data_IF_906329062309
#
_entry.id   IF_906329062309
#
_cell.length_a   1.000
_cell.length_b   1.000
_cell.length_c   1.000
_cell.angle_alpha   90.00
_cell.angle_beta   90.00
_cell.angle_gamma   90.00
#
_symmetry.space_group_name_H-M   'P 1'
#
loop_
_entity.id
_entity.type
_entity.pdbx_description
1 polymer ?
#
# COMPACT_ATOMS: atom_id res chain seq x y z
N UNK A 1 -14.91 -9.62 7.01
CA UNK A 1 -14.46 -8.50 6.27
C UNK A 1 -13.03 -7.98 7.36
N UNK A 2 -11.68 -7.79 7.17
CA UNK A 2 -11.35 -7.54 7.67
C UNK A 2 -11.28 -5.54 7.41
N UNK A 3 -10.63 -5.16 8.80
CA UNK A 3 -10.53 -3.71 9.17
C UNK A 3 -9.13 -3.04 8.23
N UNK A 4 -9.00 -1.79 8.15
CA UNK A 4 -8.28 -1.63 7.99
C UNK A 4 -7.10 -1.22 8.57
N UNK A 5 -7.35 -0.93 10.34
CA UNK A 5 -6.66 -1.21 11.59
C UNK A 5 -6.26 -2.20 11.49
N UNK A 6 -6.40 -3.66 11.60
CA UNK A 6 -5.99 -4.88 11.54
C UNK A 6 -5.07 -4.93 10.38
N UNK A 7 -5.37 -4.65 9.05
CA UNK A 7 -4.43 -4.47 7.75
C UNK A 7 -3.06 -3.66 8.33
N UNK A 8 -3.34 -2.95 9.19
CA UNK A 8 -1.92 -2.21 9.95
C UNK A 8 -1.30 -2.47 10.70
N UNK A 9 -1.94 -3.44 11.42
CA UNK A 9 -1.10 -3.99 13.13
C UNK A 9 -0.62 -5.38 11.50
N UNK A 10 -1.28 -5.98 10.41
CA UNK A 10 -0.71 -7.37 10.10
C UNK A 10 0.95 -6.26 9.50
N UNK A 11 0.53 -5.55 8.61
CA UNK A 11 2.22 -4.52 8.22
C UNK A 11 2.72 -4.29 9.21
N UNK A 12 2.64 -4.15 10.45
CA UNK A 12 3.52 -3.57 11.74
C UNK A 12 4.29 -5.34 12.26
N UNK A 13 3.60 -6.13 11.96
CA UNK A 13 3.88 -7.29 12.72
C UNK A 13 4.93 -8.58 11.97
N UNK A 14 4.70 -8.29 10.52
CA UNK A 14 5.14 -8.87 9.12
C UNK A 14 6.95 -8.73 9.64
N UNK A 15 7.44 -9.58 8.98
CA UNK A 15 9.07 -9.94 9.08
C UNK A 15 9.15 -9.58 7.69
N UNK A 16 9.96 -8.61 7.15
CA UNK A 16 10.20 -8.09 5.65
C UNK A 16 11.58 -9.21 5.56
N UNK A 17 11.73 -9.50 4.20
CA UNK A 17 12.54 -9.99 3.69
C UNK A 17 12.56 -9.55 1.83
N UNK A 18 13.51 -8.91 1.66
CA UNK A 18 13.42 -7.89 0.17
C UNK A 18 14.99 -7.46 0.01
N UNK A 19 14.81 -7.39 -1.14
CA UNK A 19 16.05 -6.33 -1.71
C UNK A 19 15.71 -5.43 -2.88
N UNK A 20 14.41 -5.75 -3.35
CA UNK A 20 13.65 -5.06 -4.23
C UNK A 20 12.05 -4.87 -3.87
N UNK A 21 11.76 -3.69 -4.83
CA UNK A 21 10.32 -3.83 -5.08
C UNK A 21 9.35 -5.43 -5.25
N UNK A 22 9.76 -5.86 -6.46
CA UNK A 22 9.00 -7.06 -6.48
C UNK A 22 9.70 -8.58 -5.20
N UNK A 23 10.24 -8.51 -4.52
CA UNK A 23 10.37 -9.00 -3.29
C UNK A 23 9.57 -8.76 -2.22
N UNK A 24 9.22 -7.29 -2.01
CA UNK A 24 8.40 -6.78 -0.53
C UNK A 24 7.20 -6.82 -1.49
N UNK A 25 7.14 -6.99 -2.96
CA UNK A 25 5.39 -7.66 -3.50
C UNK A 25 4.83 -8.96 -3.13
N UNK A 26 6.28 -9.97 -3.52
CA UNK A 26 6.43 -11.10 -3.01
C UNK A 26 5.63 -11.45 -1.50
N UNK A 27 6.48 -10.80 -0.66
CA UNK A 27 6.59 -10.82 0.73
C UNK A 27 4.96 -10.26 1.43
N UNK A 28 4.29 -9.22 1.11
CA UNK A 28 3.02 -8.56 1.42
C UNK A 28 1.92 -9.58 0.69
N UNK A 29 2.11 -10.11 -0.33
CA UNK A 29 1.27 -11.54 -1.61
C UNK A 29 1.40 -12.59 -0.42
N UNK A 30 2.54 -12.90 0.16
CA UNK A 30 2.45 -14.28 0.85
C UNK A 30 1.79 -13.64 2.23
N UNK A 31 1.58 -12.39 2.90
CA UNK A 31 0.83 -12.40 3.91
C UNK A 31 -0.22 -11.84 3.53
N UNK A 32 -0.93 -11.47 2.48
CA UNK A 32 -2.09 -11.33 2.28
C UNK A 32 -2.87 -12.99 2.00
N UNK A 33 -2.47 -14.06 1.83
CA UNK A 33 -2.42 -15.55 1.46
C UNK A 33 -2.31 -15.95 2.80
N UNK A 34 -1.61 -15.81 3.47
CA UNK A 34 -1.43 -16.81 5.07
C UNK A 34 -2.77 -15.85 5.89
N UNK A 35 -3.30 -14.49 5.81
CA UNK A 35 -4.56 -14.23 6.78
C UNK A 35 -5.73 -13.72 6.08
N UNK A 36 -6.05 -14.89 4.95
CA UNK A 36 -7.16 -14.95 3.70
C UNK A 36 -7.45 -13.52 3.75
N UNK A 37 -6.86 -12.26 3.10
CA UNK A 37 -7.01 -11.34 2.53
C UNK A 37 -7.41 -11.36 1.53
N UNK A 38 -8.20 -11.08 0.95
CA UNK A 38 -8.49 -11.34 -1.10
C UNK A 38 -8.21 -9.80 -1.46
N UNK A 39 -7.36 -10.11 -2.48
CA UNK A 39 -6.37 -8.72 -3.18
C UNK A 39 -6.67 -9.12 -4.53
N UNK A 40 -5.98 -8.29 -5.16
CA UNK A 40 -6.00 -8.14 -6.76
C UNK A 40 -4.57 -7.61 -6.78
N UNK A 41 -3.66 -8.41 -7.46
CA UNK A 41 -2.19 -7.52 -7.71
C UNK A 41 -2.11 -6.97 -9.05
N UNK A 42 -1.16 -5.53 -9.08
CA UNK A 42 -0.79 -4.58 -10.19
C UNK A 42 -2.14 -4.66 -11.10
N UNK A 43 -2.81 -4.22 -10.03
CA UNK A 43 -4.32 -3.60 -10.95
C UNK A 43 -4.34 -2.53 -11.74
N UNK A 44 -4.97 -2.42 -12.67
CA UNK A 44 -4.79 -1.10 -13.67
C UNK A 44 -6.07 -0.41 -13.76
N UNK A 45 -5.57 0.82 -13.14
CA UNK A 45 -6.85 1.88 -13.05
C UNK A 45 -7.19 2.55 -14.06
N UNK A 46 -6.08 2.82 -14.79
CA UNK A 46 -5.96 3.25 -16.29
C UNK A 46 -5.21 2.82 -16.89
N UNK A 47 -5.25 3.81 -18.55
CA UNK A 47 -3.83 3.42 -19.26
C UNK A 47 -2.72 3.67 -18.48
N UNK A 48 -2.29 4.50 -17.41
CA UNK A 48 -0.98 5.04 -17.24
C UNK A 48 -1.07 5.00 -15.32
N UNK A 49 -2.28 4.33 -14.94
CA UNK A 49 -2.16 3.93 -13.58
C UNK A 49 -2.40 2.33 -13.07
N UNK A 50 -1.03 1.83 -12.66
CA UNK A 50 -1.24 0.42 -12.22
C UNK A 50 -0.92 0.62 -10.51
N UNK A 51 -1.69 0.06 -9.75
CA UNK A 51 -1.64 0.00 -7.80
C UNK A 51 -0.91 -1.33 -7.69
N UNK A 52 0.06 -1.42 -6.61
CA UNK A 52 0.55 -2.67 -6.43
C UNK A 52 0.01 -3.26 -6.55
N UNK A 53 -1.42 -3.43 -5.47
CA UNK A 53 -2.25 -4.08 -4.79
C UNK A 53 -3.94 -3.60 -4.83
N UNK A 54 -4.61 -3.61 -4.87
CA UNK A 54 -5.99 -3.76 -4.02
C UNK A 54 -6.60 -4.43 -3.26
N UNK A 55 -7.24 -4.16 -1.98
CA UNK A 55 -7.83 -5.02 -1.04
C UNK A 55 -9.44 -4.69 -0.96
N UNK A 56 -9.83 -5.27 -0.62
CA UNK A 56 -11.88 -5.52 0.08
C UNK A 56 -11.60 -5.37 1.56
N UNK A 57 -11.46 -4.08 2.16
CA UNK A 57 -11.76 -3.70 3.31
C UNK A 57 -13.50 -3.34 3.74
N UNK A 58 -13.19 -2.79 5.08
CA UNK A 58 -14.72 -2.51 6.14
C UNK A 58 -14.89 -0.96 5.62
N UNK A 59 -13.99 -0.15 5.08
CA UNK A 59 -13.52 1.05 4.01
C UNK A 59 -14.27 0.77 2.92
N UNK A 60 -14.22 -0.38 1.94
CA UNK A 60 -14.13 -0.52 0.99
C UNK A 60 -13.03 -0.81 0.17
N UNK A 61 -12.72 -0.74 -1.39
CA UNK A 61 -12.04 -1.06 -1.89
C UNK A 61 -10.75 0.07 -1.46
N UNK A 62 -9.62 -0.60 -0.89
CA UNK A 62 -8.12 -0.01 -0.56
C UNK A 62 -7.25 -0.42 -1.65
N UNK A 63 -6.00 0.63 -2.02
CA UNK A 63 -5.06 0.57 -2.97
C UNK A 63 -3.80 0.39 -1.96
N UNK A 64 -3.28 -0.16 -2.20
CA UNK A 64 -1.56 -0.66 -1.40
C UNK A 64 -0.71 -0.48 -2.47
N UNK A 65 0.36 0.59 -1.82
CA UNK A 65 1.01 1.26 -3.04
C UNK A 65 2.58 1.02 -2.13
N UNK A 66 3.75 0.35 -3.09
CA UNK A 66 5.10 -0.35 -1.83
C UNK A 66 6.03 0.81 -2.27
N UNK A 67 6.91 0.82 -1.61
CA UNK A 67 8.05 1.52 -1.74
C UNK A 67 9.31 1.35 -1.47
N UNK A 68 10.10 0.74 -1.81
CA UNK A 68 11.65 0.61 -1.46
C UNK A 68 12.68 1.92 -0.73
N UNK A 69 12.25 2.98 -2.83
CA UNK A 69 13.26 3.92 -2.95
C UNK A 69 12.51 4.71 -3.40
N UNK A 70 12.69 5.45 -4.61
CA UNK A 70 12.13 6.64 -5.15
C UNK A 70 12.17 8.20 -4.56
N UNK A 71 11.71 9.22 -4.78
CA UNK A 71 11.18 10.15 -4.78
C UNK A 71 9.82 10.63 -4.35
N UNK A 72 10.33 11.45 -2.90
CA UNK A 72 8.02 11.16 -2.51
C UNK A 72 7.74 12.30 -3.23
N UNK A 73 8.02 13.16 -3.93
CA UNK A 73 7.28 13.97 -4.94
C UNK A 73 6.79 12.98 -6.30
N UNK A 74 7.33 12.08 -6.61
CA UNK A 74 6.87 10.72 -7.31
C UNK A 74 5.44 10.20 -6.75
N UNK A 75 5.59 9.69 -5.34
CA UNK A 75 4.82 9.12 -4.55
C UNK A 75 3.72 9.79 -4.51
N UNK A 76 3.71 11.30 -4.25
CA UNK A 76 2.22 12.18 -3.95
C UNK A 76 1.76 12.64 -5.59
N UNK A 77 2.25 12.28 -6.57
CA UNK A 77 1.63 12.29 -7.79
C UNK A 77 0.85 10.84 -8.25
N UNK A 78 1.61 9.60 -7.91
CA UNK A 78 0.71 8.54 -7.46
C UNK A 78 0.02 8.96 -6.56
N UNK A 79 -0.42 8.73 -5.90
CA UNK A 79 -1.41 8.68 -4.76
C UNK A 79 -2.56 9.82 -4.97
N UNK A 80 -2.49 11.00 -5.42
CA UNK A 80 -3.12 12.16 -6.60
C UNK A 80 -4.05 10.81 -7.59
N UNK A 81 -3.37 10.59 -8.43
CA UNK A 81 -3.92 10.20 -9.51
C UNK A 81 -5.00 8.48 -8.95
N UNK A 82 -4.65 7.86 -8.13
CA UNK A 82 -4.79 7.05 -7.90
C UNK A 82 -6.18 7.18 -6.65
N UNK A 83 -5.96 8.25 -5.82
CA UNK A 83 -7.31 8.44 -5.24
C UNK A 83 -8.49 9.72 -6.13
N UNK A 84 -7.84 9.70 -7.42
CA UNK A 84 -8.95 10.74 -7.99
C UNK A 84 -9.85 9.62 -8.97
N UNK A 85 -9.67 8.10 -8.99
CA UNK A 85 -10.56 6.98 -9.15
C UNK A 85 -11.30 7.00 -7.79
N UNK A 86 -12.98 6.77 -8.32
CA UNK A 86 -13.90 6.78 -7.50
C UNK A 86 -14.04 5.25 -6.57
N UNK A 87 -13.12 4.20 -7.53
CA UNK A 87 -13.28 2.51 -6.92
C UNK A 87 -12.13 2.70 -5.80
N UNK A 88 -11.31 3.49 -6.01
CA UNK A 88 -10.35 3.70 -4.56
C UNK A 88 -11.16 4.21 -3.85
N UNK A 89 -11.38 3.70 -2.32
CA UNK A 89 -11.90 4.77 -1.33
C UNK A 89 -10.71 5.14 -0.21
N UNK A 90 -9.95 4.48 0.03
CA UNK A 90 -8.98 4.99 0.70
C UNK A 90 -7.32 4.30 0.21
N UNK A 91 -5.88 4.68 0.08
CA UNK A 91 -4.95 4.33 0.17
C UNK A 91 -4.00 3.85 1.54
N UNK A 92 -3.37 3.28 1.48
CA UNK A 92 -2.53 1.94 2.37
C UNK A 92 -0.96 2.75 1.77
N UNK A 93 0.09 3.11 2.01
CA UNK A 93 1.39 2.88 1.67
C UNK A 93 2.03 2.71 2.21
N UNK A 94 3.21 1.49 1.82
CA UNK A 94 3.95 0.41 2.74
C UNK A 94 5.65 0.74 2.19
N UNK A 95 6.35 1.33 3.01
CA UNK A 95 7.99 1.11 2.58
C UNK A 95 8.46 1.57 3.42
N UNK A 96 9.96 1.39 3.14
CA UNK A 96 11.03 1.98 3.77
C UNK A 96 12.00 3.54 3.84
N UNK A 97 11.59 4.14 2.96
CA UNK A 97 11.71 5.45 2.76
C UNK A 97 11.25 6.62 4.03
N UNK A 98 12.36 7.32 5.07
CA UNK A 98 11.76 8.16 5.97
C UNK A 98 10.62 8.81 5.72
N UNK A 99 10.52 9.50 4.25
CA UNK A 99 9.38 10.54 3.44
C UNK A 99 7.82 9.78 4.00
N UNK A 100 7.92 8.18 4.50
CA UNK A 100 6.64 7.68 4.16
C UNK A 100 5.96 8.09 5.87
N UNK A 101 6.48 8.61 6.59
CA UNK A 101 5.98 8.64 7.44
C UNK A 101 5.36 10.49 7.52
N UNK A 102 5.91 11.41 6.87
CA UNK A 102 5.81 12.39 6.38
C UNK A 102 5.17 12.46 4.93
N UNK A 103 3.96 12.17 4.62
CA UNK A 103 3.11 12.21 3.20
C UNK A 103 1.71 12.34 4.11
N UNK A 104 0.66 13.07 3.07
CA UNK A 104 -0.05 13.50 3.95
C UNK A 104 -1.15 12.25 4.27
N UNK A 105 -2.30 12.92 5.31
CA UNK A 105 -2.94 12.10 5.84
C UNK A 105 -4.60 11.67 5.20
N UNK A 106 -4.64 12.65 4.08
CA UNK A 106 -6.12 12.68 3.19
C UNK A 106 -5.94 13.51 2.38
N UNK A 107 -6.47 13.13 1.12
CA UNK A 107 -6.13 13.80 -0.40
C UNK A 107 -7.76 13.37 -0.70
N UNK A 108 -8.26 14.56 -1.84
CA UNK A 108 -9.78 14.23 -2.52
C UNK A 108 -10.80 13.35 -1.18
N UNK A 109 -10.65 13.91 0.02
CA UNK A 109 -11.62 13.58 0.76
C UNK A 109 -11.31 12.18 1.32
N UNK A 110 -10.33 11.26 0.73
CA UNK A 110 -10.11 9.78 0.88
C UNK A 110 -8.90 9.90 1.51
N UNK A 111 -9.01 9.03 2.92
CA UNK A 111 -7.74 8.61 3.77
C UNK A 111 -6.83 8.00 2.95
N UNK A 112 -5.45 8.41 3.79
CA UNK A 112 -4.32 7.99 3.17
C UNK A 112 -3.29 7.18 4.67
N UNK A 113 -3.50 5.91 4.76
CA UNK A 113 -2.90 5.39 5.81
C UNK A 113 -1.35 4.54 5.28
N UNK A 114 -0.58 4.65 6.77
CA UNK A 114 1.16 4.40 5.90
C UNK A 114 1.57 3.55 6.93
N UNK A 115 2.89 2.88 6.45
CA UNK A 115 3.65 2.06 7.56
C UNK A 115 4.99 1.97 6.82
N UNK A 116 5.91 2.49 7.94
CA UNK A 116 7.61 2.82 7.33
C UNK A 116 7.87 1.25 8.02
N UNK A 117 8.54 0.52 7.12
CA UNK A 117 9.12 -0.76 7.46
C UNK A 117 10.62 0.07 7.92
N UNK A 118 10.94 -0.43 9.28
CA UNK A 118 12.09 0.02 9.79
C UNK A 118 13.05 -1.20 9.81
N UNK A 119 12.99 -2.55 9.40
CA UNK A 119 13.78 -3.65 9.30
C UNK A 119 13.88 -4.33 8.85
N UNK A 120 14.30 -4.38 7.66
CA UNK A 120 14.69 -5.43 6.54
C UNK A 120 15.47 -6.11 6.86
N UNK A 121 15.61 -7.33 7.07
CA UNK A 121 16.72 -8.36 6.52
C UNK A 121 17.10 -8.45 5.56
N UNK A 122 18.12 -7.81 5.25
CA UNK A 122 19.07 -7.48 3.51
C UNK A 122 19.49 -9.29 3.89
#
# INVERSE_FOLDING_TARGET
MKTIEELGILFSSHKYRFYNEKDLQLAIEQMFIANEIPYEREVRLSNKDIIDFTVELDVGKVGVELKIDGARNALLRQINRYLSHDSIKALYVVGTPYWVNNIPIQLNNKFIYRHRILVGVF
#
